data_IF_801275436357
#
_entry.id   IF_801275436357
#
_cell.length_a   1.000
_cell.length_b   1.000
_cell.length_c   1.000
_cell.angle_alpha   90.00
_cell.angle_beta   90.00
_cell.angle_gamma   90.00
#
_symmetry.space_group_name_H-M   'P 1'
#
loop_
_entity.id
_entity.type
_entity.pdbx_description
1 polymer ?
#
# COMPACT_ATOMS: atom_id res chain seq x y z
N UNK A 1 3.33 5.10 24.20
CA UNK A 1 2.31 4.22 23.58
C UNK A 1 1.69 3.50 24.22
N UNK A 2 1.14 3.49 24.92
CA UNK A 2 1.07 1.78 25.56
C UNK A 2 -0.85 1.99 26.10
N UNK A 3 -1.49 0.85 26.09
CA UNK A 3 -1.07 -0.67 26.14
C UNK A 3 -0.94 -1.06 24.16
N UNK A 4 0.41 -2.05 24.03
CA UNK A 4 0.22 -1.76 22.20
C UNK A 4 0.40 -3.33 22.09
N UNK A 5 -0.37 -3.47 20.91
CA UNK A 5 0.14 -4.91 20.19
C UNK A 5 0.04 -4.88 18.92
N UNK A 6 1.23 -6.13 18.88
CA UNK A 6 1.54 -6.84 17.35
C UNK A 6 0.57 -7.73 16.64
N UNK A 7 0.13 -7.74 15.22
CA UNK A 7 -0.81 -8.82 15.07
C UNK A 7 0.15 -9.03 13.47
N UNK A 8 0.47 -10.24 13.52
CA UNK A 8 1.28 -10.52 12.89
C UNK A 8 0.60 -11.65 11.83
N UNK A 9 0.95 -11.41 10.67
CA UNK A 9 0.11 -12.00 9.13
C UNK A 9 0.86 -13.06 8.38
N UNK A 10 0.94 -13.91 7.99
CA UNK A 10 1.28 -14.35 6.66
C UNK A 10 0.93 -14.00 5.60
N UNK A 11 1.63 -14.86 4.10
CA UNK A 11 1.11 -14.15 3.52
C UNK A 11 -0.10 -14.37 2.42
N UNK A 12 -0.24 -15.59 3.26
CA UNK A 12 -2.22 -16.19 3.07
C UNK A 12 -2.86 -15.75 3.67
N UNK A 13 -2.49 -14.71 5.07
CA UNK A 13 -3.72 -14.13 5.78
C UNK A 13 -3.71 -14.73 6.75
N UNK A 14 -2.98 -15.49 7.30
CA UNK A 14 -2.92 -16.65 8.66
C UNK A 14 -2.03 -15.84 9.37
N UNK A 15 -2.85 -15.55 10.49
CA UNK A 15 -2.74 -14.75 11.72
C UNK A 15 -1.88 -15.77 12.93
N UNK A 16 -0.78 -15.14 13.60
CA UNK A 16 -0.12 -15.33 14.57
C UNK A 16 -1.33 -15.79 16.26
N UNK A 17 -1.59 -16.52 16.24
CA UNK A 17 -2.56 -16.95 17.35
C UNK A 17 -2.44 -16.57 18.80
N UNK A 18 -1.25 -16.64 19.10
CA UNK A 18 -0.55 -16.29 20.07
C UNK A 18 -0.93 -14.71 19.97
N UNK A 19 -0.41 -13.56 19.28
CA UNK A 19 -0.66 -12.50 19.66
C UNK A 19 -1.98 -12.19 19.74
N UNK A 20 -3.00 -13.00 18.74
CA UNK A 20 -4.11 -12.50 18.07
C UNK A 20 -5.03 -12.79 20.06
N UNK A 21 -4.80 -13.59 20.38
CA UNK A 21 -5.06 -14.48 21.65
C UNK A 21 -4.85 -13.21 22.99
N UNK A 22 -3.86 -13.00 23.10
CA UNK A 22 -3.33 -11.76 24.41
C UNK A 22 -3.80 -10.49 23.61
N UNK A 23 -3.71 -9.65 22.59
CA UNK A 23 -5.26 -8.90 22.76
C UNK A 23 -6.14 -8.97 22.75
N UNK A 24 -6.92 -10.30 22.84
CA UNK A 24 -8.28 -10.03 22.84
C UNK A 24 -8.63 -10.42 24.23
N UNK A 25 -7.99 -11.04 25.39
CA UNK A 25 -7.91 -10.83 26.24
C UNK A 25 -7.54 -9.56 27.04
N UNK A 26 -6.34 -9.20 26.92
CA UNK A 26 -6.01 -7.76 27.48
C UNK A 26 -6.65 -6.37 27.05
N UNK A 27 -7.77 -6.59 26.10
CA UNK A 27 -8.27 -5.52 25.31
C UNK A 27 -9.82 -4.92 26.36
N UNK A 28 -10.02 -6.35 27.03
CA UNK A 28 -11.24 -6.95 27.65
C UNK A 28 -10.34 -6.26 28.95
N UNK A 29 -9.43 -6.90 29.65
CA UNK A 29 -9.21 -6.84 30.86
C UNK A 29 -8.42 -5.27 31.64
N UNK A 30 -7.97 -4.33 30.54
CA UNK A 30 -7.93 -3.01 30.01
C UNK A 30 -8.90 -1.68 30.45
N UNK A 31 -9.85 -2.73 30.21
CA UNK A 31 -11.39 -1.78 29.18
C UNK A 31 -10.89 -0.69 28.60
N UNK A 32 -10.56 -1.42 27.31
CA UNK A 32 -9.78 -0.16 26.11
C UNK A 32 -11.61 -0.09 26.00
N UNK A 33 -11.34 1.68 25.05
CA UNK A 33 -12.88 1.57 25.41
C UNK A 33 -12.80 1.98 23.38
N UNK A 34 -11.61 2.49 22.64
CA UNK A 34 -11.15 3.06 21.27
C UNK A 34 -9.31 2.26 21.23
N UNK A 35 -9.80 1.50 19.81
CA UNK A 35 -8.44 0.31 19.27
C UNK A 35 -8.31 1.41 18.13
N UNK A 36 -6.73 1.64 17.87
CA UNK A 36 -6.55 2.37 16.92
C UNK A 36 -5.98 1.07 16.51
N UNK A 37 -6.05 0.51 14.93
CA UNK A 37 -5.11 -0.66 14.34
C UNK A 37 -4.73 0.07 13.29
N UNK A 38 -3.13 0.07 12.87
CA UNK A 38 -2.81 0.75 12.06
C UNK A 38 -1.95 -0.64 10.83
N UNK A 39 -1.88 -0.47 9.84
CA UNK A 39 -1.79 -1.17 8.66
C UNK A 39 -0.82 -0.56 7.72
N UNK A 40 0.51 -0.50 7.76
CA UNK A 40 1.76 -0.20 7.12
C UNK A 40 1.40 -0.49 5.42
N UNK A 41 2.04 -0.12 4.48
CA UNK A 41 2.09 -0.33 3.38
C UNK A 41 3.21 -1.26 3.04
N UNK A 42 4.69 -0.31 2.66
CA UNK A 42 6.20 -1.40 2.24
C UNK A 42 7.04 -1.02 3.29
N UNK A 43 6.84 -1.53 4.68
CA UNK A 43 8.25 -1.58 5.94
C UNK A 43 8.58 -3.10 5.21
N UNK A 44 9.80 -3.09 5.56
CA UNK A 44 10.97 -4.24 5.17
C UNK A 44 11.04 -5.41 6.02
N UNK A 45 11.35 -4.55 7.13
CA UNK A 45 10.88 -5.59 8.86
C UNK A 45 9.92 -4.93 9.57
N UNK A 46 10.14 -5.73 10.69
CA UNK A 46 8.96 -5.35 12.03
C UNK A 46 10.06 -4.61 12.62
N UNK A 47 11.17 -4.02 12.91
CA UNK A 47 11.45 -2.45 13.15
C UNK A 47 10.89 -1.47 12.98
N UNK A 48 11.33 -1.88 11.33
CA UNK A 48 10.74 -0.24 10.41
C UNK A 48 9.39 -0.11 10.71
N UNK A 49 8.49 -1.42 11.11
CA UNK A 49 7.31 -1.27 10.75
C UNK A 49 6.62 -0.47 12.43
N UNK A 50 7.17 -0.95 13.42
CA UNK A 50 7.17 -0.27 14.56
C UNK A 50 7.59 0.85 14.71
N UNK A 51 8.67 1.27 14.43
CA UNK A 51 8.94 2.77 14.38
C UNK A 51 8.03 3.61 13.60
N UNK A 52 7.43 3.24 12.81
CA UNK A 52 6.40 3.79 12.34
C UNK A 52 5.47 3.58 12.54
N UNK A 53 4.50 2.86 13.51
CA UNK A 53 3.85 3.00 14.16
C UNK A 53 3.78 3.56 15.27
N UNK A 54 5.34 3.52 16.49
CA UNK A 54 5.48 4.58 17.13
C UNK A 54 5.08 5.73 17.00
N UNK A 55 6.00 6.17 15.84
CA UNK A 55 5.91 7.81 15.14
C UNK A 55 4.76 8.02 15.01
N UNK A 56 3.81 7.39 14.03
CA UNK A 56 2.40 7.81 13.73
C UNK A 56 1.18 8.03 15.21
N UNK A 57 1.72 7.30 16.24
CA UNK A 57 0.60 7.05 17.05
C UNK A 57 1.24 7.82 17.90
N UNK A 58 2.10 8.58 18.31
CA UNK A 58 3.07 9.51 19.30
C UNK A 58 2.08 10.98 19.96
N UNK A 59 1.45 11.11 18.92
CA UNK A 59 0.20 12.51 19.03
C UNK A 59 -0.66 11.82 19.23
N UNK A 60 -1.22 10.64 19.34
CA UNK A 60 -2.79 10.14 19.94
C UNK A 60 -2.60 10.31 21.53
N UNK A 61 -1.74 9.79 22.25
CA UNK A 61 -1.91 9.80 23.88
C UNK A 61 -2.46 11.48 24.33
N UNK A 62 -1.86 12.39 23.83
CA UNK A 62 -1.94 13.59 24.09
C UNK A 62 -3.47 14.68 23.74
N UNK A 63 -3.62 13.87 22.62
CA UNK A 63 -4.83 13.96 22.46
C UNK A 63 -6.60 13.63 22.84
N UNK A 64 -6.16 12.37 23.39
CA UNK A 64 -7.03 12.09 24.00
C UNK A 64 -7.72 12.40 25.05
N UNK A 65 -8.90 12.53 25.24
CA UNK A 65 -9.83 13.04 26.36
C UNK A 65 -9.91 12.04 27.72
N UNK A 66 -10.04 12.83 28.78
CA UNK A 66 -9.51 11.95 30.42
C UNK A 66 -11.07 11.03 30.45
N UNK A 67 -11.53 10.37 29.33
CA UNK A 67 -12.13 9.18 29.55
C UNK A 67 -12.31 8.33 28.65
N UNK A 68 -11.51 8.64 27.28
CA UNK A 68 -10.99 7.93 26.28
C UNK A 68 -9.60 7.02 27.23
N UNK A 69 -9.78 5.55 27.08
CA UNK A 69 -8.73 4.82 27.03
C UNK A 69 -8.45 4.09 25.52
N UNK A 70 -7.16 4.35 25.31
CA UNK A 70 -6.83 4.13 23.67
C UNK A 70 -6.16 2.43 23.90
N UNK A 71 -6.00 1.99 22.85
CA UNK A 71 -4.96 0.56 22.89
C UNK A 71 -5.01 0.87 21.39
N UNK A 72 -3.52 0.43 21.07
CA UNK A 72 -2.71 0.61 19.71
C UNK A 72 -2.48 -0.86 19.09
N UNK A 73 -2.65 -0.69 18.13
CA UNK A 73 -2.57 -2.35 16.95
C UNK A 73 -1.50 -2.04 15.99
N UNK A 74 0.04 -2.48 15.55
CA UNK A 74 0.06 -2.42 14.54
C UNK A 74 0.57 -3.63 14.13
N UNK A 75 -0.39 -3.67 12.53
CA UNK A 75 -0.60 -4.97 11.93
C UNK A 75 1.09 -5.18 10.94
N UNK A 76 1.30 -6.28 11.66
CA UNK A 76 2.53 -6.82 10.78
C UNK A 76 1.95 -7.84 9.68
N UNK A 77 2.75 -7.44 8.04
CA UNK A 77 2.52 -8.61 6.54
C UNK A 77 3.46 -8.18 6.19
N UNK A 78 4.01 -9.29 5.46
CA UNK A 78 5.27 -9.36 4.66
C UNK A 78 4.84 -8.26 3.63
N UNK A 79 5.58 -7.46 3.61
CA UNK A 79 5.51 -6.51 2.51
C UNK A 79 7.19 -5.84 2.47
N UNK A 80 7.07 -5.85 0.94
CA UNK A 80 8.89 -5.19 0.36
C UNK A 80 8.50 -3.81 -0.22
N UNK A 81 9.78 -3.15 0.02
CA UNK A 81 9.90 -1.71 -0.65
C UNK A 81 11.63 -1.78 -0.89
N UNK A 82 11.42 -1.74 -2.36
CA UNK A 82 13.01 -1.73 -2.51
C UNK A 82 13.72 -0.26 -1.50
N UNK A 83 15.40 -0.94 -1.14
CA UNK A 83 16.25 0.10 -0.45
C UNK A 83 16.71 1.03 -1.37
N UNK A 84 16.58 1.24 -2.53
CA UNK A 84 16.84 2.39 -2.94
C UNK A 84 15.84 3.60 -3.05
N UNK A 85 14.69 3.52 -2.55
CA UNK A 85 13.95 4.56 -2.41
C UNK A 85 13.77 5.08 -0.72
N UNK A 86 13.91 6.41 -0.58
CA UNK A 86 14.53 7.88 0.39
C UNK A 86 12.99 7.56 0.95
N UNK A 87 13.16 7.26 2.78
CA UNK A 87 11.78 7.39 3.31
C UNK A 87 12.27 8.86 3.89
N UNK A 88 11.39 10.19 3.81
CA UNK A 88 11.22 10.79 5.05
C UNK A 88 11.48 10.47 6.02
N UNK A 89 12.28 11.26 7.45
CA UNK A 89 12.16 10.68 8.42
C UNK A 89 12.90 9.34 9.07
N UNK A 90 13.48 8.61 8.55
CA UNK A 90 14.10 7.25 8.34
C UNK A 90 15.31 8.04 8.09
N UNK A 91 16.50 7.25 9.05
CA UNK A 91 17.84 7.17 9.08
C UNK A 91 17.99 6.36 7.62
N UNK A 92 18.52 6.95 6.54
CA UNK A 92 19.04 6.12 5.59
C UNK A 92 19.61 4.71 5.46
N UNK A 93 18.94 3.17 5.24
CA UNK A 93 19.55 2.18 6.16
C UNK A 93 21.04 1.63 5.57
N UNK A 94 21.21 1.46 6.51
CA UNK A 94 22.89 1.42 6.82
C UNK A 94 23.82 1.36 5.26
N UNK A 95 22.67 0.15 4.71
CA UNK A 95 23.34 -0.68 3.43
C UNK A 95 23.13 0.29 2.48
N UNK A 96 22.38 1.57 2.52
CA UNK A 96 22.59 3.01 1.17
C UNK A 96 23.31 4.13 2.33
N UNK A 97 24.56 3.70 2.70
CA UNK A 97 25.54 4.64 3.19
C UNK A 97 26.88 4.53 2.02
N UNK A 98 27.01 3.70 1.23
CA UNK A 98 28.12 3.65 0.00
C UNK A 98 27.73 4.85 -0.70
N UNK A 99 28.68 5.41 -1.21
CA UNK A 99 28.82 6.27 -2.50
C UNK A 99 27.61 5.79 -3.52
N UNK A 100 26.77 6.47 -3.97
CA UNK A 100 25.70 5.99 -4.69
C UNK A 100 26.01 5.45 -6.22
N UNK A 101 25.35 4.59 -6.69
CA UNK A 101 25.79 4.50 -7.83
C UNK A 101 26.68 5.46 -8.52
N UNK A 102 28.13 5.02 -8.94
CA UNK A 102 28.93 5.78 -9.42
C UNK A 102 28.40 6.32 -10.79
N UNK A 103 28.22 7.32 -11.09
CA UNK A 103 28.30 7.60 -12.86
C UNK A 103 27.83 6.71 -14.09
N UNK A 104 27.23 6.17 -14.41
CA UNK A 104 27.87 4.87 -15.33
C UNK A 104 27.36 2.98 -14.30
N UNK A 105 27.36 3.02 -13.24
CA UNK A 105 27.08 1.89 -12.83
C UNK A 105 25.42 1.46 -12.99
N UNK A 106 25.12 1.01 -14.17
CA UNK A 106 24.00 0.39 -14.27
C UNK A 106 23.08 -0.13 -13.26
N UNK A 107 21.78 -0.86 -13.80
CA UNK A 107 21.18 -1.17 -12.53
C UNK A 107 21.90 -3.09 -12.07
N UNK A 108 21.86 -2.80 -11.12
CA UNK A 108 22.46 -4.19 -10.23
C UNK A 108 20.65 -4.60 -9.61
N UNK A 109 20.61 -5.61 -8.78
CA UNK A 109 20.14 -6.48 -7.90
C UNK A 109 21.26 -6.49 -6.68
N UNK A 110 21.20 -5.38 -5.46
CA UNK A 110 22.20 -5.56 -4.79
C UNK A 110 21.59 -6.53 -3.69
N UNK A 111 22.56 -6.92 -2.44
CA UNK A 111 22.47 -7.71 -1.86
C UNK A 111 21.31 -7.47 -0.86
N UNK A 112 21.05 -6.65 -0.18
CA UNK A 112 20.02 -5.96 0.60
C UNK A 112 18.94 -5.87 -0.01
N UNK A 113 18.66 -6.02 -1.50
CA UNK A 113 17.53 -6.03 -2.32
C UNK A 113 17.39 -7.57 -2.32
N UNK A 114 18.44 -8.12 -2.59
CA UNK A 114 18.22 -9.74 -3.28
C UNK A 114 17.69 -10.44 -1.96
N UNK A 115 18.74 -10.28 -0.77
CA UNK A 115 17.71 -10.92 0.70
C UNK A 115 16.57 -10.50 1.46
N UNK A 116 15.95 -9.56 0.56
CA UNK A 116 14.63 -8.52 0.93
C UNK A 116 13.60 -9.70 -0.26
N UNK A 117 13.95 -9.99 -1.02
CA UNK A 117 12.96 -10.52 -2.28
C UNK A 117 13.12 -11.85 -1.77
N UNK A 118 14.52 -12.91 -1.16
CA UNK A 118 14.31 -13.84 -1.03
C UNK A 118 13.33 -14.50 0.24
N UNK A 119 13.65 -13.25 0.97
CA UNK A 119 12.36 -13.42 2.41
C UNK A 119 11.10 -13.47 1.88
N UNK A 120 10.79 -12.31 0.80
CA UNK A 120 9.59 -12.05 0.40
C UNK A 120 8.85 -13.16 -0.23
N UNK A 121 9.75 -13.99 -0.52
CA UNK A 121 9.23 -15.05 -1.85
C UNK A 121 10.48 -16.19 -1.92
N UNK A 122 10.27 -16.89 -0.10
CA UNK A 122 10.93 -18.21 0.18
C UNK A 122 11.65 -19.07 -1.15
N UNK A 123 10.13 -19.93 -1.44
CA UNK A 123 9.84 -20.52 -2.59
C UNK A 123 11.38 -20.46 -3.65
N UNK A 124 11.49 -19.05 -3.87
CA UNK A 124 12.02 -18.49 -5.03
C UNK A 124 13.44 -18.21 -5.35
N UNK A 125 14.10 -18.61 -4.47
CA UNK A 125 15.70 -18.22 -4.43
C UNK A 125 16.27 -18.29 -5.06
N UNK A 126 16.04 -19.71 -6.19
CA UNK A 126 16.98 -20.02 -7.48
C UNK A 126 16.11 -18.97 -8.35
N UNK A 127 14.93 -18.31 -8.75
CA UNK A 127 14.93 -17.37 -9.41
C UNK A 127 15.53 -16.19 -9.41
N UNK A 128 15.66 -15.52 -8.26
CA UNK A 128 15.72 -14.55 -7.82
C UNK A 128 17.51 -14.31 -8.10
N UNK A 129 18.10 -15.36 -7.56
CA UNK A 129 19.47 -15.36 -8.29
C UNK A 129 19.30 -14.89 -9.78
N UNK A 130 18.77 -15.87 -10.50
CA UNK A 130 19.10 -15.93 -11.84
C UNK A 130 18.36 -14.80 -12.67
N UNK A 131 17.54 -14.08 -11.89
CA UNK A 131 17.14 -12.60 -12.50
C UNK A 131 18.22 -11.49 -11.97
N UNK A 132 18.57 -11.79 -10.46
CA UNK A 132 20.11 -11.04 -10.32
C UNK A 132 21.34 -10.94 -11.29
N UNK A 133 21.41 -11.93 -12.03
CA UNK A 133 22.71 -12.88 -12.67
C UNK A 133 22.59 -11.85 -14.22
N UNK A 134 20.87 -12.11 -14.73
CA UNK A 134 20.42 -11.48 -15.84
C UNK A 134 20.92 -9.36 -16.12
N UNK A 135 20.45 -9.52 -14.51
CA UNK A 135 20.65 -7.45 -14.48
C UNK A 135 22.26 -6.99 -14.36
N UNK A 136 22.88 -8.22 -13.92
CA UNK A 136 24.19 -7.88 -13.92
C UNK A 136 25.10 -8.23 -15.46
N UNK A 137 24.22 -9.10 -16.08
CA UNK A 137 25.13 -9.47 -17.61
C UNK A 137 24.66 -8.69 -18.19
N UNK A 138 23.17 -7.38 -18.30
CA UNK A 138 22.81 -6.39 -19.31
C UNK A 138 22.87 -7.41 -20.87
N UNK A 139 22.77 -8.79 -21.22
CA UNK A 139 22.84 -8.93 -22.63
C UNK A 139 22.11 -8.26 -23.43
N UNK A 140 22.64 -7.78 -24.82
CA UNK A 140 22.32 -7.43 -25.92
C UNK A 140 21.31 -8.13 -26.87
N UNK A 141 21.34 -9.54 -25.72
CA UNK A 141 20.34 -10.89 -27.02
C UNK A 141 18.56 -10.44 -26.37
N UNK A 142 17.81 -10.39 -27.39
CA UNK A 142 16.51 -10.21 -27.25
C UNK A 142 15.84 -11.16 -26.20
N UNK A 143 16.30 -12.92 -26.17
CA UNK A 143 16.58 -13.50 -25.53
C UNK A 143 16.74 -13.81 -24.10
N UNK A 144 17.44 -13.32 -23.89
CA UNK A 144 17.57 -12.43 -22.22
C UNK A 144 17.13 -11.99 -21.31
N UNK A 145 16.21 -10.70 -22.39
CA UNK A 145 15.62 -10.14 -21.48
C UNK A 145 13.50 -11.09 -21.67
N UNK A 146 13.48 -11.71 -22.09
CA UNK A 146 12.33 -12.71 -22.40
C UNK A 146 12.46 -13.75 -21.20
N UNK A 147 13.84 -14.33 -21.01
CA UNK A 147 13.90 -15.35 -19.93
C UNK A 147 13.95 -14.50 -18.45
N UNK A 148 14.20 -13.07 -18.85
CA UNK A 148 14.17 -12.03 -17.45
C UNK A 148 12.60 -11.72 -17.12
N UNK A 149 11.75 -11.26 -17.94
CA UNK A 149 10.55 -10.93 -17.89
C UNK A 149 9.81 -12.40 -17.81
N UNK A 150 9.85 -13.41 -17.90
CA UNK A 150 9.63 -14.94 -17.24
C UNK A 150 9.27 -15.40 -15.82
N UNK A 151 11.31 -15.09 -16.01
CA UNK A 151 11.54 -15.18 -14.59
C UNK A 151 10.89 -14.29 -13.52
N UNK A 152 10.69 -12.84 -13.73
CA UNK A 152 9.80 -11.66 -13.14
C UNK A 152 8.50 -12.53 -12.89
N UNK A 153 7.84 -12.97 -13.58
CA UNK A 153 6.46 -13.12 -14.28
C UNK A 153 6.16 -14.42 -12.59
N UNK A 154 7.32 -15.60 -12.85
CA UNK A 154 7.06 -16.81 -12.01
C UNK A 154 7.18 -16.75 -10.90
N UNK A 155 8.23 -15.28 -10.58
CA UNK A 155 9.08 -14.89 -9.31
C UNK A 155 7.74 -14.10 -8.53
N UNK A 156 5.87 -13.42 -9.13
CA UNK A 156 5.23 -13.13 -8.47
C UNK A 156 3.79 -13.71 -8.93
N UNK A 157 4.01 -15.09 -9.35
CA UNK A 157 3.03 -16.09 -9.92
C UNK A 157 2.11 -16.43 -8.72
N UNK A 158 0.98 -16.74 -8.70
CA UNK A 158 0.17 -17.28 -7.67
C UNK A 158 -0.54 -18.62 -8.02
N UNK A 159 -0.13 -19.40 -7.08
CA UNK A 159 -0.76 -20.77 -7.27
C UNK A 159 -2.05 -20.62 -7.55
N UNK A 160 -2.07 -21.07 -8.56
CA UNK A 160 -3.60 -21.63 -9.47
C UNK A 160 -4.87 -21.86 -7.81
N UNK A 161 -5.79 -21.10 -8.09
CA UNK A 161 -6.83 -21.11 -6.83
C UNK A 161 -6.51 -20.99 -5.51
N UNK A 162 -5.35 -19.88 -5.67
CA UNK A 162 -5.35 -19.01 -4.15
C UNK A 162 -6.02 -17.91 -4.03
N UNK A 163 -6.08 -17.97 -2.82
CA UNK A 163 -7.13 -16.83 -2.38
C UNK A 163 -6.77 -15.39 -3.06
N UNK A 164 -4.90 -15.38 -2.91
CA UNK A 164 -5.03 -14.40 -3.38
C UNK A 164 -4.90 -13.58 -4.73
N UNK A 165 -5.23 -14.74 -5.50
CA UNK A 165 -5.81 -14.48 -6.97
C UNK A 165 -7.20 -13.42 -7.31
N UNK A 166 -8.09 -13.95 -6.37
CA UNK A 166 -9.29 -13.22 -6.52
C UNK A 166 -8.90 -11.71 -5.75
N UNK A 167 -7.93 -11.21 -5.38
CA UNK A 167 -7.87 -9.79 -4.84
C UNK A 167 -6.41 -8.59 -5.35
N UNK A 168 -6.34 -9.44 -7.20
CA UNK A 168 -5.62 -8.62 -7.69
C UNK A 168 -5.62 -7.58 -8.43
N UNK A 169 -7.44 -7.27 -8.56
CA UNK A 169 -7.80 -6.65 -9.23
C UNK A 169 -8.80 -5.88 -8.35
N UNK A 170 -8.36 -4.28 -8.77
CA UNK A 170 -9.32 -2.52 -8.07
C UNK A 170 -10.66 -2.12 -8.53
N UNK A 171 -10.15 -2.48 -10.38
CA UNK A 171 -11.35 -2.60 -11.07
C UNK A 171 -11.55 -4.02 -11.99
N UNK A 172 -12.55 -4.68 -12.35
CA UNK A 172 -12.70 -5.65 -12.90
C UNK A 172 -11.89 -5.97 -14.35
N UNK A 173 -10.19 -5.77 -14.08
CA UNK A 173 -9.46 -5.82 -15.22
C UNK A 173 -8.58 -7.04 -14.99
N UNK A 174 -7.92 -7.57 -16.03
CA UNK A 174 -7.34 -8.76 -16.09
C UNK A 174 -6.07 -8.42 -15.64
N UNK A 175 -5.01 -9.84 -14.91
CA UNK A 175 -3.59 -9.34 -14.77
C UNK A 175 -3.15 -8.12 -15.27
N UNK A 176 -2.17 -7.21 -15.02
CA UNK A 176 -1.57 -6.31 -15.55
C UNK A 176 -0.64 -6.96 -16.28
N UNK A 177 -0.37 -5.93 -17.53
CA UNK A 177 -0.11 -6.53 -18.80
C UNK A 177 1.62 -6.40 -18.73
N UNK A 178 2.21 -5.99 -17.67
CA UNK A 178 3.39 -6.33 -17.22
C UNK A 178 3.72 -7.73 -16.79
N UNK A 179 2.64 -8.23 -16.53
CA UNK A 179 2.82 -9.93 -16.22
C UNK A 179 2.32 -10.83 -17.54
N UNK A 180 2.12 -9.99 -19.11
CA UNK A 180 0.94 -10.51 -19.80
C UNK A 180 1.49 -10.17 -21.05
N UNK A 181 2.01 -9.14 -21.58
CA UNK A 181 2.46 -8.58 -22.43
C UNK A 181 4.10 -8.88 -23.23
N UNK A 182 4.41 -8.33 -24.04
CA UNK A 182 5.97 -8.77 -24.38
C UNK A 182 7.32 -7.87 -23.59
N UNK A 183 7.94 -8.25 -22.86
CA UNK A 183 8.70 -8.39 -21.88
C UNK A 183 9.77 -7.32 -22.58
N UNK A 184 10.13 -7.22 -23.37
CA UNK A 184 10.96 -6.15 -24.00
C UNK A 184 9.75 -4.75 -24.34
N UNK A 185 9.14 -4.82 -24.91
CA UNK A 185 8.21 -3.70 -24.75
C UNK A 185 7.61 -2.93 -23.55
N UNK A 186 7.24 -4.25 -22.65
CA UNK A 186 7.18 -3.59 -20.86
C UNK A 186 8.46 -2.66 -20.63
N UNK A 187 9.42 -3.08 -20.63
CA UNK A 187 10.45 -2.48 -20.32
C UNK A 187 11.02 -1.58 -20.92
N UNK A 188 10.12 -0.78 -21.93
CA UNK A 188 10.72 0.22 -22.90
C UNK A 188 9.28 1.05 -22.45
N UNK A 189 8.40 0.79 -22.16
CA UNK A 189 7.76 1.86 -21.18
C UNK A 189 8.32 2.14 -20.13
N UNK A 190 8.81 1.28 -19.24
CA UNK A 190 8.79 1.70 -17.65
C UNK A 190 10.55 2.20 -17.94
N UNK A 191 11.47 2.27 -18.91
CA UNK A 191 12.49 2.72 -19.03
C UNK A 191 12.02 4.74 -19.39
N UNK A 192 11.21 5.06 -19.98
CA UNK A 192 11.06 5.93 -21.12
C UNK A 192 10.27 6.95 -19.66
N UNK A 193 9.45 5.74 -18.64
CA UNK A 193 8.61 6.77 -18.18
C UNK A 193 9.67 7.29 -16.52
N UNK A 194 11.14 6.52 -16.03
CA UNK A 194 11.99 6.40 -15.13
C UNK A 194 12.42 7.92 -15.94
N UNK A 195 12.76 8.31 -17.46
CA UNK A 195 13.34 9.46 -17.66
C UNK A 195 12.52 10.59 -17.49
N UNK A 196 11.15 10.64 -17.90
CA UNK A 196 10.59 11.71 -17.61
C UNK A 196 10.23 12.23 -16.31
N UNK A 197 11.14 12.02 -15.15
CA UNK A 197 11.20 12.49 -13.59
C UNK A 197 12.84 13.52 -13.24
N UNK A 198 13.56 13.37 -14.77
CA UNK A 198 14.49 14.17 -15.15
C UNK A 198 16.09 14.13 -14.50
N UNK A 199 16.59 13.65 -15.37
CA UNK A 199 18.23 14.08 -16.23
C UNK A 199 18.29 14.11 -17.49
N UNK A 200 18.85 14.37 -18.38
CA UNK A 200 19.10 13.61 -19.94
C UNK A 200 20.21 13.28 -19.91
N UNK A 201 20.75 12.00 -19.43
CA UNK A 201 21.77 11.59 -20.38
C UNK A 201 21.41 11.05 -21.57
N UNK A 202 21.87 12.07 -22.87
CA UNK A 202 22.13 11.70 -24.06
C UNK A 202 23.05 11.02 -25.02
N UNK A 203 23.78 10.04 -23.72
CA UNK A 203 24.77 9.30 -24.12
C UNK A 203 25.15 7.69 -23.54
N UNK A 204 23.96 7.46 -23.30
CA UNK A 204 23.81 6.11 -22.74
C UNK A 204 23.26 5.37 -24.12
N UNK A 205 23.98 3.98 -25.01
CA UNK A 205 23.57 2.97 -25.67
C UNK A 205 21.51 2.94 -25.25
N UNK A 206 20.79 3.39 -26.28
CA UNK A 206 19.38 2.59 -26.23
C UNK A 206 18.99 1.19 -25.69
N UNK A 207 19.63 0.77 -25.60
CA UNK A 207 19.80 -0.55 -25.45
C UNK A 207 20.12 -0.98 -23.56
N UNK A 208 21.38 0.23 -22.78
CA UNK A 208 21.27 0.46 -21.57
C UNK A 208 20.15 0.57 -20.66
N UNK A 209 19.56 1.46 -21.47
CA UNK A 209 17.67 1.90 -20.77
C UNK A 209 17.03 0.55 -20.67
N UNK A 210 17.21 -0.19 -21.46
CA UNK A 210 15.86 -1.31 -21.47
C UNK A 210 16.47 -2.25 -20.10
N UNK A 211 17.64 -2.42 -19.31
CA UNK A 211 17.63 -3.12 -18.44
C UNK A 211 17.67 -2.21 -16.99
N UNK A 212 17.40 -0.75 -17.08
CA UNK A 212 16.60 0.18 -16.05
C UNK A 212 15.39 -0.01 -16.16
N UNK A 213 14.70 -0.37 -17.28
CA UNK A 213 13.38 -0.71 -17.56
C UNK A 213 12.95 -2.07 -17.23
N UNK A 214 13.94 -3.23 -17.48
CA UNK A 214 13.84 -4.61 -16.34
C UNK A 214 13.42 -4.48 -14.78
N UNK A 215 14.55 -3.38 -14.16
CA UNK A 215 15.07 -3.38 -12.66
C UNK A 215 13.23 -2.69 -12.19
N UNK A 216 12.98 -1.89 -13.10
CA UNK A 216 11.12 -1.08 -12.72
C UNK A 216 10.29 -2.31 -13.09
N UNK A 217 10.53 -3.44 -13.97
CA UNK A 217 9.79 -4.43 -14.11
C UNK A 217 9.67 -5.27 -13.23
N UNK A 218 10.50 -5.71 -12.70
CA UNK A 218 10.90 -6.25 -11.27
C UNK A 218 10.22 -5.76 -10.11
N UNK A 219 10.73 -4.02 -9.94
CA UNK A 219 10.00 -3.27 -8.60
C UNK A 219 8.62 -3.13 -8.65
N UNK A 220 8.18 -3.15 -10.08
CA UNK A 220 6.82 -3.28 -10.36
C UNK A 220 5.88 -4.69 -9.97
N UNK A 221 6.17 -5.57 -10.14
CA UNK A 221 6.12 -6.96 -10.12
C UNK A 221 5.88 -7.22 -8.72
N UNK A 222 7.20 -6.86 -8.00
CA UNK A 222 7.10 -7.34 -6.76
C UNK A 222 6.10 -6.15 -5.84
N UNK A 223 5.74 -5.10 -6.24
CA UNK A 223 4.71 -3.86 -5.61
C UNK A 223 3.53 -4.89 -5.80
N UNK A 224 3.08 -5.28 -7.08
CA UNK A 224 1.78 -6.05 -7.66
C UNK A 224 1.56 -7.33 -6.25
N UNK A 225 2.33 -8.15 -6.39
CA UNK A 225 2.18 -8.90 -5.33
C UNK A 225 1.63 -8.62 -4.13
N UNK A 226 2.39 -7.38 -3.15
CA UNK A 226 2.26 -6.92 -2.23
C UNK A 226 0.90 -6.34 -2.24
N UNK A 227 0.44 -5.78 -3.71
CA UNK A 227 -1.03 -5.03 -3.46
C UNK A 227 -2.35 -6.42 -3.53
N UNK A 228 -1.81 -7.65 -4.06
CA UNK A 228 -2.59 -9.13 -4.01
C UNK A 228 -2.75 -9.11 -2.40
N UNK A 229 -1.36 -9.45 -2.17
CA UNK A 229 -1.44 -9.67 -0.62
C UNK A 229 -2.16 -8.85 0.78
N UNK A 230 -1.92 -8.12 -0.12
CA UNK A 230 -2.95 -6.65 1.44
C UNK A 230 -4.25 -6.78 1.11
N UNK A 231 -5.14 -7.50 0.07
CA UNK A 231 -6.09 -8.27 0.03
C UNK A 231 -6.79 -9.10 0.56
N UNK A 232 -5.52 -10.27 0.75
CA UNK A 232 -5.63 -11.53 1.13
C UNK A 232 -5.90 -11.46 2.81
N UNK A 233 -4.28 -10.96 3.41
CA UNK A 233 -4.18 -10.55 4.82
C UNK A 233 -5.42 -9.71 5.23
N UNK A 234 -6.24 -8.54 4.33
CA UNK A 234 -7.26 -7.67 4.75
C UNK A 234 -8.57 -8.89 5.07
N UNK A 235 -9.03 -9.44 3.63
CA UNK A 235 -9.94 -10.13 3.96
C UNK A 235 -10.11 -11.58 4.50
N UNK A 236 -9.14 -12.22 4.48
CA UNK A 236 -9.17 -13.18 5.28
C UNK A 236 -8.70 -13.68 6.86
N UNK A 237 -7.79 -12.86 7.30
CA UNK A 237 -6.81 -12.84 8.54
C UNK A 237 -7.43 -11.34 9.23
N UNK A 238 -7.48 -9.96 8.90
CA UNK A 238 -7.60 -9.22 9.79
C UNK A 238 -9.02 -8.42 9.89
N UNK A 239 -9.85 -9.30 8.76
CA UNK A 239 -11.40 -9.55 8.48
C UNK A 239 -12.03 -10.11 9.87
N UNK A 240 -11.73 -11.27 9.95
CA UNK A 240 -12.58 -12.60 10.72
C UNK A 240 -11.26 -11.93 12.09
N UNK A 241 -10.16 -11.41 12.08
CA UNK A 241 -9.65 -11.10 13.89
C UNK A 241 -10.42 -9.87 14.56
N UNK A 242 -11.03 -8.74 13.90
CA UNK A 242 -11.86 -8.12 14.10
C UNK A 242 -13.26 -8.41 14.74
N UNK A 243 -13.29 -9.45 13.65
CA UNK A 243 -14.62 -10.22 13.88
C UNK A 243 -14.95 -10.90 15.82
N UNK A 244 -13.75 -11.41 15.64
CA UNK A 244 -13.28 -12.00 17.25
C UNK A 244 -13.36 -11.00 17.99
N UNK A 245 -12.70 -9.94 17.93
CA UNK A 245 -12.79 -8.91 19.15
C UNK A 245 -14.20 -7.97 19.26
N UNK A 246 -15.00 -7.96 17.89
CA UNK A 246 -16.75 -7.67 18.03
C UNK A 246 -17.12 -8.59 18.84
N UNK A 247 -16.63 -9.82 19.03
CA UNK A 247 -17.78 -10.92 19.99
C UNK A 247 -17.01 -10.78 21.65
N UNK A 248 -15.65 -10.52 21.51
CA UNK A 248 -15.20 -10.83 22.95
C UNK A 248 -15.38 -8.88 24.11
N UNK A 249 -15.34 -8.37 22.90
CA UNK A 249 -15.48 -6.82 23.77
C UNK A 249 -16.85 -6.16 22.83
N UNK A 250 -17.80 -6.07 22.98
CA UNK A 250 -18.86 -5.45 21.97
C UNK A 250 -18.97 -4.24 21.87
N UNK A 251 -18.35 -3.33 23.32
CA UNK A 251 -18.61 -2.22 23.44
C UNK A 251 -17.11 -1.47 22.74
N UNK A 252 -16.21 -2.27 22.32
CA UNK A 252 -15.18 -1.76 21.83
C UNK A 252 -15.53 -0.80 20.31
N UNK A 253 -14.67 0.37 20.27
CA UNK A 253 -14.90 1.01 19.20
C UNK A 253 -13.15 0.88 18.58
N UNK A 254 -13.35 0.43 17.09
CA UNK A 254 -12.26 0.20 16.63
C UNK A 254 -12.10 1.21 15.37
N UNK A 255 -11.16 1.85 14.97
CA UNK A 255 -10.17 2.78 14.30
C UNK A 255 -9.54 2.30 13.23
N UNK A 256 -9.61 1.67 12.19
CA UNK A 256 -9.05 1.27 11.42
C UNK A 256 -8.13 2.13 10.43
N UNK A 257 -7.25 2.52 10.03
CA UNK A 257 -5.92 3.28 9.85
C UNK A 257 -5.16 2.11 8.63
N UNK A 258 -4.79 2.52 7.54
CA UNK A 258 -3.79 2.15 6.28
C UNK A 258 -3.23 3.37 5.86
N UNK A 259 -2.12 2.98 5.68
CA UNK A 259 -1.14 3.40 4.53
C UNK A 259 -1.10 2.84 3.63
N UNK A 260 -0.88 3.62 2.23
CA UNK A 260 -0.36 2.90 1.08
C UNK A 260 -1.06 1.58 0.60
N UNK A 261 -0.35 0.19 0.55
CA UNK A 261 -1.22 -1.06 0.76
C UNK A 261 -1.33 -1.34 1.78
N UNK A 262 -0.97 -0.80 3.39
CA UNK A 262 -2.29 -1.23 4.57
C UNK A 262 -3.57 -0.26 3.93
N UNK A 263 -3.54 0.61 3.51
CA UNK A 263 -4.63 1.17 3.27
C UNK A 263 -5.83 0.39 2.41
N UNK A 264 -5.09 -0.89 1.72
CA UNK A 264 -5.82 -1.59 0.63
C UNK A 264 -6.07 -2.62 1.71
N UNK A 265 -5.44 -2.95 2.39
CA UNK A 265 -5.60 -3.74 3.87
C UNK A 265 -6.98 -3.28 4.58
N UNK A 266 -6.72 -2.66 5.27
CA UNK A 266 -7.58 -2.22 5.82
C UNK A 266 -9.45 -1.75 5.31
N UNK A 267 -9.04 -2.02 3.79
CA UNK A 267 -10.64 -1.78 3.04
C UNK A 267 -10.92 -3.42 2.79
N UNK A 268 -9.80 -4.09 2.59
CA UNK A 268 -10.70 -5.46 2.33
C UNK A 268 -10.83 -6.07 3.87
N UNK A 269 -9.92 -5.38 5.17
CA UNK A 269 -10.25 -6.43 6.23
C UNK A 269 -11.89 -6.06 6.36
N UNK A 270 -12.07 -4.37 6.10
CA UNK A 270 -14.40 -4.13 6.16
C UNK A 270 -14.84 -5.33 5.28
N UNK A 271 -14.76 -6.14 4.33
CA UNK A 271 -15.14 -6.94 3.33
C UNK A 271 -14.95 -8.52 4.23
N UNK A 272 -13.85 -8.60 4.86
CA UNK A 272 -13.46 -10.21 5.36
C UNK A 272 -14.39 -9.85 6.76
N UNK A 273 -14.52 -9.03 7.40
CA UNK A 273 -15.63 -9.22 8.56
C UNK A 273 -16.86 -9.45 8.51
N UNK A 274 -17.58 -10.23 9.72
CA UNK A 274 -18.65 -10.58 9.61
C UNK A 274 -19.78 -9.83 9.74
N UNK A 275 -20.95 -10.51 9.39
CA UNK A 275 -21.50 -8.97 8.84
C UNK A 275 -22.38 -8.87 9.85
N UNK A 276 -22.51 -9.18 11.03
CA UNK A 276 -22.32 -8.66 12.37
C UNK A 276 -21.43 -7.36 13.13
N UNK A 277 -20.52 -7.55 12.67
CA UNK A 277 -20.08 -6.49 12.91
C UNK A 277 -20.09 -5.24 13.01
N UNK A 278 -20.57 -4.61 14.04
CA UNK A 278 -20.95 -2.99 14.18
C UNK A 278 -19.23 -2.19 14.96
N UNK A 279 -18.31 -2.68 15.51
CA UNK A 279 -17.24 -2.14 16.01
C UNK A 279 -16.52 -1.36 15.19
N UNK A 280 -16.22 -1.09 14.10
CA UNK A 280 -15.86 -0.16 13.00
C UNK A 280 -16.31 1.29 13.13
N UNK A 281 -15.66 2.00 13.93
CA UNK A 281 -16.52 3.40 13.55
C UNK A 281 -15.79 4.49 12.76
N UNK A 282 -14.45 4.17 12.22
CA UNK A 282 -13.78 5.12 11.42
C UNK A 282 -13.06 3.95 10.32
N UNK A 283 -12.88 4.47 9.21
CA UNK A 283 -11.67 3.99 8.41
C UNK A 283 -11.30 5.23 7.88
N UNK A 284 -9.84 5.26 8.03
CA UNK A 284 -8.64 6.25 7.37
C UNK A 284 -7.50 5.96 6.60
N UNK A 285 -7.51 6.22 5.60
CA UNK A 285 -6.55 6.12 4.64
C UNK A 285 -5.81 6.64 3.94
N UNK A 286 -4.37 6.65 4.47
CA UNK A 286 -3.31 7.77 4.31
C UNK A 286 -2.81 7.33 3.22
N UNK A 287 -2.68 8.23 2.15
CA UNK A 287 -2.03 7.64 0.99
C UNK A 287 -2.06 6.39 0.51
N UNK A 288 -3.54 6.37 0.44
CA UNK A 288 -3.98 4.70 -0.38
C UNK A 288 -3.60 4.43 -2.27
N UNK A 289 -2.91 2.95 -2.10
CA UNK A 289 -2.04 2.36 -2.81
C UNK A 289 -2.75 1.78 -3.82
N UNK A 290 -4.07 2.30 -4.02
CA UNK A 290 -5.31 1.69 -5.15
C UNK A 290 -6.33 2.44 -5.58
N UNK A 291 -6.99 1.83 -6.65
CA UNK A 291 -7.83 2.62 -7.41
C UNK A 291 -8.53 3.72 -6.81
N UNK A 292 -8.49 4.83 -7.30
CA UNK A 292 -9.70 5.56 -6.63
C UNK A 292 -11.26 5.90 -6.98
N UNK A 293 -11.17 4.51 -7.64
CA UNK A 293 -12.68 4.11 -8.25
C UNK A 293 -13.32 2.88 -7.05
N UNK A 294 -12.20 2.28 -6.41
CA UNK A 294 -12.34 1.32 -5.67
C UNK A 294 -13.88 1.05 -4.64
N UNK A 295 -14.61 2.11 -4.73
CA UNK A 295 -15.59 2.21 -3.61
C UNK A 295 -16.72 2.48 -4.95
N UNK A 296 -16.57 2.91 -5.87
CA UNK A 296 -17.61 3.35 -6.94
C UNK A 296 -18.65 2.02 -7.62
N UNK A 297 -20.08 2.66 -7.36
CA UNK A 297 -20.91 1.68 -8.04
C UNK A 297 -20.77 1.58 -9.03
N UNK A 298 -20.57 2.35 -9.94
CA UNK A 298 -20.59 1.88 -11.58
C UNK A 298 -19.16 3.16 -12.11
N UNK A 299 -17.91 2.67 -13.10
CA UNK A 299 -16.93 2.86 -13.22
C UNK A 299 -17.49 3.93 -14.28
N UNK A 300 -16.89 5.35 -14.72
CA UNK A 300 -17.13 6.29 -15.52
C UNK A 300 -16.86 5.61 -16.67
N UNK A 301 -15.78 4.84 -17.05
CA UNK A 301 -15.49 3.96 -18.59
C UNK A 301 -15.82 3.17 -18.45
N UNK A 302 -16.33 2.50 -17.66
CA UNK A 302 -17.83 1.11 -17.91
C UNK A 302 -18.42 0.94 -16.89
N UNK A 303 -19.47 1.45 -17.78
CA UNK A 303 -20.70 1.76 -16.23
C UNK A 303 -21.65 0.59 -16.12
N UNK A 304 -21.64 -0.39 -16.58
CA UNK A 304 -21.87 -2.06 -16.31
C UNK A 304 -20.74 -2.68 -15.48
N UNK A 305 -19.81 -1.94 -15.14
CA UNK A 305 -18.75 -2.57 -13.71
C UNK A 305 -18.39 -1.48 -12.31
N UNK A 306 -18.55 -2.07 -11.81
CA UNK A 306 -18.25 -1.25 -10.37
C UNK A 306 -17.07 -1.71 -9.62
N UNK A 307 -16.33 -0.52 -9.07
CA UNK A 307 -15.32 -0.72 -8.25
C UNK A 307 -15.16 -2.16 -7.35
N UNK A 308 -14.01 -2.81 -7.65
CA UNK A 308 -13.59 -4.11 -6.51
C UNK A 308 -14.46 -4.21 -5.15
N UNK A 309 -14.22 -2.61 -4.21
CA UNK A 309 -14.93 -2.99 -3.12
C UNK A 309 -15.61 -1.82 -3.40
N UNK A 310 -16.90 -1.63 -3.86
CA UNK A 310 -17.74 -1.18 -4.30
C UNK A 310 -19.12 -1.43 -3.02
N UNK A 311 -19.22 -0.63 -2.16
CA UNK A 311 -20.74 -1.23 -1.29
C UNK A 311 -19.30 -1.06 0.37
N UNK A 312 -18.50 -1.70 0.49
CA UNK A 312 -17.69 -1.74 1.46
C UNK A 312 -17.94 -0.86 2.57
N UNK A 313 -17.36 0.51 2.03
CA UNK A 313 -17.69 1.62 2.83
C UNK A 313 -18.95 1.60 3.35
N UNK A 314 -19.99 0.98 3.55
CA UNK A 314 -20.89 0.88 4.27
C UNK A 314 -21.23 -0.45 5.24
N UNK A 315 -20.09 -1.12 5.36
CA UNK A 315 -19.59 -1.63 6.70
C UNK A 315 -19.18 -1.22 8.16
N UNK A 316 -19.17 0.23 7.84
CA UNK A 316 -18.17 1.10 8.56
C UNK A 316 -19.80 2.17 9.39
N UNK A 317 -19.72 1.75 10.70
CA UNK A 317 -20.46 3.02 11.85
C UNK A 317 -19.68 3.95 11.75
N UNK A 318 -19.82 4.91 10.43
CA UNK A 318 -18.95 5.91 10.69
C UNK A 318 -18.48 6.40 9.14
N UNK A 319 -17.48 7.38 9.08
CA UNK A 319 -16.68 7.81 7.49
C UNK A 319 -15.71 6.38 7.59
N UNK A 320 -15.44 6.72 5.95
CA UNK A 320 -14.23 6.45 5.70
C UNK A 320 -13.65 7.94 4.55
N UNK A 321 -12.34 7.36 4.86
CA UNK A 321 -11.66 9.01 5.12
C UNK A 321 -10.34 8.42 4.38
N UNK A 322 -10.35 8.96 3.48
CA UNK A 322 -8.98 9.30 2.57
C UNK A 322 -8.35 10.55 2.44
N UNK A 323 -7.08 10.38 2.93
CA UNK A 323 -6.59 11.28 3.18
C UNK A 323 -5.27 11.52 2.21
N UNK A 324 -5.19 12.07 1.25
CA UNK A 324 -4.39 12.65 -0.32
C UNK A 324 -3.88 13.50 -0.44
N UNK A 325 -2.75 13.39 -1.23
CA UNK A 325 -1.49 14.97 -1.64
C UNK A 325 -1.14 14.59 -2.82
N UNK A 326 -1.13 15.41 -3.25
CA UNK A 326 -0.70 16.03 -4.81
C UNK A 326 0.77 15.93 -4.96
N UNK A 327 1.49 15.99 -3.55
CA UNK A 327 3.18 15.75 -3.38
C UNK A 327 3.35 13.95 -3.41
N UNK A 328 2.92 13.43 -3.47
CA UNK A 328 2.82 11.66 -3.96
C UNK A 328 2.90 11.18 -5.29
N UNK A 329 4.41 11.33 -5.45
CA UNK A 329 4.83 10.92 -6.34
C UNK A 329 4.78 9.85 -7.23
N UNK A 330 4.58 8.56 -5.57
CA UNK A 330 4.46 7.18 -6.48
C UNK A 330 3.47 7.32 -6.36
N UNK A 331 1.83 7.97 -6.26
CA UNK A 331 1.11 7.59 -6.72
C UNK A 331 0.45 8.43 -7.83
N UNK A 332 1.51 9.51 -7.86
CA UNK A 332 0.72 10.66 -9.02
C UNK A 332 1.83 10.36 -10.29
N UNK A 333 2.32 9.26 -10.51
CA UNK A 333 3.19 9.00 -11.40
C UNK A 333 3.47 7.63 -11.77
N UNK A 334 4.03 6.42 -10.80
CA UNK A 334 3.77 5.21 -11.02
C UNK A 334 3.24 3.90 -10.70
N UNK A 335 2.12 4.81 -9.98
CA UNK A 335 0.98 4.03 -9.86
C UNK A 335 0.00 3.79 -11.20
N UNK A 336 -0.48 5.34 -11.67
CA UNK A 336 -1.21 4.98 -13.27
C UNK A 336 -0.60 4.39 -14.42
N UNK A 337 0.88 4.35 -14.76
CA UNK A 337 1.83 3.86 -15.14
C UNK A 337 1.78 2.11 -15.02
N UNK A 338 2.01 1.71 -14.05
CA UNK A 338 1.88 0.55 -13.85
C UNK A 338 0.63 -0.34 -13.85
N UNK A 339 -0.89 0.14 -13.71
CA UNK A 339 -2.10 0.37 -13.86
C UNK A 339 -2.58 0.66 -15.22
N UNK A 340 -2.06 1.54 -16.26
CA UNK A 340 -2.16 1.57 -17.59
C UNK A 340 -1.37 0.20 -18.35
N UNK A 341 -0.44 -0.18 -17.60
CA UNK A 341 0.21 -1.43 -18.34
C UNK A 341 -1.18 -2.87 -17.99
N UNK A 342 -2.11 -2.60 -17.24
CA UNK A 342 -3.06 -3.32 -17.14
C UNK A 342 -3.99 -3.22 -18.35
N UNK A 343 -3.47 -3.09 -19.62
CA UNK A 343 -4.63 -3.86 -20.65
C UNK A 343 -5.52 -2.62 -21.45
N UNK A 344 -5.13 -1.29 -21.40
CA UNK A 344 -5.42 -1.14 -22.91
C UNK A 344 -4.56 0.09 -23.69
N UNK A 345 -5.18 0.39 -24.89
CA UNK A 345 -3.63 1.00 -25.63
C UNK A 345 -3.91 2.31 -26.23
N UNK A 346 -4.39 3.17 -25.18
CA UNK A 346 -4.37 4.62 -25.28
C UNK A 346 -3.23 4.91 -24.79
N UNK A 347 -2.67 6.01 -25.72
CA UNK A 347 -2.09 7.52 -25.24
C UNK A 347 -1.93 7.85 -23.58
N UNK A 348 -0.70 8.57 -23.10
CA UNK A 348 -0.25 8.51 -22.16
C UNK A 348 -1.68 9.96 -21.46
N UNK A 349 -1.89 10.89 -22.58
CA UNK A 349 -3.58 11.69 -22.16
C UNK A 349 -4.59 10.94 -21.81
N UNK A 350 -5.37 10.81 -20.30
CA UNK A 350 -6.30 10.59 -19.88
C UNK A 350 -6.17 8.91 -18.69
N UNK A 351 -5.02 9.15 -18.55
CA UNK A 351 -4.29 7.68 -17.98
C UNK A 351 -4.61 7.52 -16.84
N UNK A 352 -4.53 9.37 -16.01
CA UNK A 352 -5.21 9.29 -14.36
C UNK A 352 -6.25 9.77 -14.27
N UNK A 353 -7.39 9.77 -15.26
CA UNK A 353 -8.36 9.48 -15.10
C UNK A 353 -9.27 8.26 -15.19
N UNK A 354 -8.39 7.50 -15.26
CA UNK A 354 -8.73 5.87 -15.31
C UNK A 354 -7.93 5.37 -14.17
N UNK A 355 -6.96 5.52 -14.25
CA UNK A 355 -6.16 4.72 -13.40
C UNK A 355 -5.46 4.97 -12.36
N UNK A 356 -5.79 6.54 -11.46
CA UNK A 356 -5.85 6.91 -11.13
C UNK A 356 -5.63 6.31 -9.16
N UNK A 357 -4.91 6.70 -8.23
CA UNK A 357 -5.17 6.11 -7.19
C UNK A 357 -5.76 7.34 -6.12
N UNK A 358 -6.50 6.47 -5.08
CA UNK A 358 -6.64 7.32 -4.31
C UNK A 358 -5.76 8.20 -3.12
N UNK A 359 -4.73 7.71 -2.81
CA UNK A 359 -3.95 8.50 -1.69
C UNK A 359 -3.44 9.87 -2.89
N UNK A 360 -3.49 9.92 -4.14
CA UNK A 360 -3.27 11.02 -4.89
C UNK A 360 -4.34 11.88 -5.34
N UNK A 361 -5.74 11.96 -5.11
CA UNK A 361 -6.54 12.59 -5.66
C UNK A 361 -7.84 12.44 -4.90
N UNK A 362 -7.96 11.09 -4.04
CA UNK A 362 -9.12 10.38 -3.25
C UNK A 362 -10.18 9.94 -3.52
N UNK A 363 -11.14 9.98 -3.00
CA UNK A 363 -12.37 9.09 -3.28
C UNK A 363 -13.22 9.53 -4.64
N UNK A 364 -13.26 8.30 -6.16
CA UNK A 364 -13.73 9.25 -7.28
C UNK A 364 -14.99 8.12 -7.18
N UNK A 365 -16.32 8.75 -7.88
CA UNK A 365 -17.32 8.57 -8.52
C UNK A 365 -18.19 7.64 -7.19
N UNK A 366 -18.50 8.16 -6.08
CA UNK A 366 -19.31 7.53 -5.16
C UNK A 366 -20.02 8.83 -5.31
N UNK A 367 -21.44 8.09 -5.18
CA UNK A 367 -22.59 9.32 -5.10
C UNK A 367 -22.31 9.87 -3.27
N UNK A 368 -22.54 11.04 -3.07
CA UNK A 368 -22.26 11.87 -1.73
C UNK A 368 -21.23 12.00 -1.66
N UNK A 369 -20.17 11.15 -1.95
CA UNK A 369 -18.71 11.76 -1.39
C UNK A 369 -18.18 13.11 -0.97
N UNK A 370 -17.85 13.57 -0.26
CA UNK A 370 -17.44 14.52 -0.11
C UNK A 370 -15.81 14.82 0.53
N UNK A 371 -15.55 16.48 -0.15
CA UNK A 371 -14.07 16.64 -0.47
C UNK A 371 -14.10 17.63 0.57
N UNK A 372 -13.14 18.21 1.58
CA UNK A 372 -12.61 18.81 2.59
C UNK A 372 -11.17 18.98 2.62
N UNK A 373 -10.38 20.25 2.99
CA UNK A 373 -9.42 20.34 3.27
C UNK A 373 -9.02 20.12 4.43
N UNK A 374 -7.66 19.34 5.23
CA UNK A 374 -7.26 19.32 6.13
C UNK A 374 -7.69 20.80 7.23
N UNK A 375 -7.89 20.19 8.53
CA UNK A 375 -8.73 21.04 9.59
C UNK A 375 -9.99 21.52 9.54
N UNK A 376 -10.49 20.93 8.08
CA UNK A 376 -12.10 21.20 7.90
C UNK A 376 -12.68 20.37 9.04
N UNK A 377 -14.13 20.09 9.17
CA UNK A 377 -14.84 19.26 10.10
C UNK A 377 -15.18 17.88 9.16
N UNK A 378 -14.81 16.91 9.80
CA UNK A 378 -15.01 15.37 8.76
C UNK A 378 -16.26 15.43 9.17
N UNK A 379 -17.09 15.04 7.98
CA UNK A 379 -18.02 14.41 7.49
C UNK A 379 -18.46 13.21 8.66
N UNK A 380 -19.65 13.15 9.55
CA UNK A 380 -19.97 11.91 10.65
C UNK A 380 -20.22 10.58 9.99
N UNK A 381 -20.74 10.48 8.09
CA UNK A 381 -21.03 9.33 7.49
C UNK A 381 -20.25 9.11 5.82
N UNK A 382 -20.16 8.33 5.80
CA UNK A 382 -20.05 8.45 3.92
C UNK A 382 -18.69 8.50 3.85
N UNK A 383 -18.25 7.96 2.47
CA UNK A 383 -16.46 8.66 1.93
C UNK A 383 -16.52 10.39 1.77
N UNK A 384 -15.38 10.65 2.75
CA UNK A 384 -14.30 12.21 2.99
C UNK A 384 -13.52 11.37 1.52
N UNK A 385 -12.97 12.76 1.34
CA UNK A 385 -11.60 13.13 0.57
C UNK A 385 -11.41 14.02 1.34
N UNK A 386 -9.90 13.71 2.02
CA UNK A 386 -9.15 15.61 2.99
C UNK A 386 -7.80 15.56 1.61
N UNK A 387 -8.39 16.38 1.41
CA UNK A 387 -6.52 17.15 0.92
C UNK A 387 -5.58 17.32 2.42
N UNK A 388 -4.72 17.11 1.99
CA UNK A 388 -3.74 16.66 3.11
C UNK A 388 -2.12 16.93 2.96
N UNK A 389 -2.30 17.75 1.58
CA UNK A 389 -0.96 18.15 0.76
C UNK A 389 -0.44 19.30 1.52
N UNK A 390 -1.10 20.19 2.67
CA UNK A 390 -0.49 21.60 3.16
C UNK A 390 0.83 20.71 4.62
N UNK A 391 0.38 19.25 4.75
CA UNK A 391 1.43 18.57 5.70
C UNK A 391 2.63 17.68 4.91
N UNK A 392 1.44 16.42 4.02
CA UNK A 392 2.22 15.35 3.61
C UNK A 392 2.84 16.05 2.32
N UNK A 393 4.20 16.48 2.22
CA UNK A 393 4.96 17.25 1.23
C UNK A 393 6.39 16.93 1.40
N UNK A 394 6.72 16.60 2.34
CA UNK A 394 8.51 15.96 2.47
C UNK A 394 8.92 14.68 1.71
N UNK A 395 9.58 14.76 0.80
CA UNK A 395 10.36 13.69 0.60
C UNK A 395 11.05 13.51 -0.99
N UNK A 396 11.54 12.94 -1.30
CA UNK A 396 12.61 12.80 -2.35
C UNK A 396 11.95 12.03 -3.44
N UNK A 397 12.42 12.22 -5.20
CA UNK A 397 11.87 10.89 -6.29
C UNK A 397 12.69 9.47 -5.41
N UNK A 398 12.05 8.73 -6.00
CA UNK A 398 11.24 8.64 -6.87
C UNK A 398 9.38 8.62 -6.02
N UNK A 399 9.38 8.42 -4.64
CA UNK A 399 8.27 7.86 -4.12
C UNK A 399 7.29 9.78 -4.02
N UNK A 400 7.93 10.68 -3.61
CA UNK A 400 7.60 11.86 -3.00
C UNK A 400 7.57 11.85 -1.65
N UNK A 401 6.33 12.50 -1.46
CA UNK A 401 5.65 12.61 -0.15
C UNK A 401 4.70 11.04 0.35
N UNK A 402 5.07 10.13 -0.12
CA UNK A 402 4.04 9.08 -0.35
C UNK A 402 4.07 8.74 1.43
N UNK A 403 5.48 8.58 2.00
CA UNK A 403 6.03 8.23 3.17
C UNK A 403 5.32 9.30 4.37
N UNK A 404 5.35 10.89 4.01
CA UNK A 404 5.35 11.48 5.20
C UNK A 404 3.90 11.68 5.32
N UNK A 405 3.71 10.36 6.54
CA UNK A 405 2.89 10.41 7.14
C UNK A 405 2.29 10.37 8.85
N UNK A 406 3.43 10.84 9.36
CA UNK A 406 3.87 10.84 10.90
C UNK A 406 3.38 12.83 11.27
N UNK A 407 1.78 12.83 11.21
CA UNK A 407 2.01 14.38 11.63
C UNK A 407 0.67 13.83 12.41
N UNK A 408 1.01 15.33 13.32
CA UNK A 408 -0.50 15.23 14.39
C UNK A 408 -1.44 15.85 13.77
N UNK A 409 -1.90 16.33 12.69
CA UNK A 409 -2.92 16.77 11.80
C UNK A 409 -3.36 15.53 11.29
N UNK A 410 -2.67 14.63 11.08
CA UNK A 410 -3.85 13.11 10.31
C UNK A 410 -3.45 12.38 10.91
N UNK A 411 -2.73 12.15 12.55
CA UNK A 411 -3.62 11.74 13.89
C UNK A 411 -5.03 12.64 14.51
N UNK A 412 -4.87 14.18 14.24
CA UNK A 412 -6.30 14.31 14.47
C UNK A 412 -7.27 14.23 13.70
N UNK A 413 -7.08 13.67 11.95
CA UNK A 413 -8.50 13.55 11.21
C UNK A 413 -8.53 11.86 11.62
N UNK A 414 -8.07 11.28 12.33
CA UNK A 414 -8.02 9.83 12.97
C UNK A 414 -9.16 10.07 13.91
N UNK A 415 -9.29 10.76 15.19
CA UNK A 415 -9.85 11.04 16.10
C UNK A 415 -11.29 11.68 15.46
N UNK A 416 -11.35 12.77 14.86
CA UNK A 416 -12.50 13.39 14.14
C UNK A 416 -13.17 12.48 13.34
N UNK A 417 -12.38 11.50 12.63
CA UNK A 417 -13.45 10.63 12.05
C UNK A 417 -13.98 9.42 12.83
N UNK A 418 -13.13 9.12 13.72
CA UNK A 418 -13.39 7.93 14.84
C UNK A 418 -14.73 8.77 16.07
N UNK A 419 -14.89 9.70 16.11
CA UNK A 419 -15.17 10.84 17.31
C UNK A 419 -14.62 10.42 18.46
N UNK A 420 -13.80 10.22 18.53
CA UNK A 420 -12.90 10.38 19.64
C UNK A 420 -12.44 11.44 20.07
N UNK A 421 -13.13 11.54 22.23
CA UNK A 421 -13.35 12.74 22.48
C UNK A 421 -11.52 13.12 22.64
N UNK A 422 -11.40 14.54 22.22
CA UNK A 422 -9.97 15.23 22.30
C UNK A 422 -10.11 15.99 23.98
N UNK A 423 -9.13 15.88 24.20
CA UNK A 423 -8.13 16.71 25.36
C UNK A 423 -8.89 18.38 25.58
#
# INVERSE_FOLDING_TARGET
MEPYWELTFDADGDVDTTQRDHLLAEVADEHITDLLVLAHGWNNDQDMATDLYRRFFAPCQDLAGPRVRLGYVGVLWPAIRFPDEPIPDFEPSLTATGPGPAPGAGPLLDEPTRLLLERTFPDHEAEIRLIGGLLAERSEVPSRLYQYGRLVRDLVAVHQNSAAQRFANDTWTGEPAMLTDDAVEVCQVFAAAMEGTGQQELFGSLRKRLWNGAHELLRQASYYAMKRRAGSVGQLGLGPAIGLLAREAPDLRVHLIGHSFGARLVSYTLRGMPASVRSVKSTTLLQGAFSHYAFSKRLPHAPTRSGALNGVQRRIDGPLVSCYSRHDDALGKIYPLASKIAGDSSTFLGLWERWGAIGYDGIRAVDGARRVKLGRAIPAKGCVSVDASSVVRRGGPPSGAHSDICHEELARVVFAAGRIALT
#
